data_IF_655168965964
#
_entry.id   IF_655168965964
#
_cell.length_a   1.000
_cell.length_b   1.000
_cell.length_c   1.000
_cell.angle_alpha   90.00
_cell.angle_beta   90.00
_cell.angle_gamma   90.00
#
_symmetry.space_group_name_H-M   'P 1'
#
loop_
_entity.id
_entity.type
_entity.pdbx_description
1 polymer ?
#
# COMPACT_ATOMS: atom_id res chain seq x y z
N UNK A 1 -33.25 -13.92 -1.47
CA UNK A 1 -32.38 -13.14 -0.97
C UNK A 1 -30.75 -14.01 -1.49
N UNK A 2 -30.55 -14.98 -1.66
CA UNK A 2 -29.11 -15.33 -1.76
C UNK A 2 -28.28 -15.12 -3.07
N UNK A 3 -29.36 -15.44 -4.35
CA UNK A 3 -28.87 -14.44 -5.34
C UNK A 3 -27.92 -13.15 -5.37
N UNK A 4 -28.45 -12.03 -4.57
CA UNK A 4 -28.25 -10.92 -4.44
C UNK A 4 -26.97 -10.91 -4.00
N UNK A 5 -26.96 -11.91 -2.39
CA UNK A 5 -25.78 -11.71 -1.35
C UNK A 5 -24.71 -12.40 -2.31
N UNK A 6 -24.66 -13.53 -2.43
CA UNK A 6 -23.58 -13.72 -3.93
C UNK A 6 -23.20 -12.81 -4.61
N UNK A 7 -23.71 -12.47 -5.34
CA UNK A 7 -23.43 -11.07 -6.41
C UNK A 7 -22.39 -10.24 -5.52
N UNK A 8 -22.82 -9.27 -4.26
CA UNK A 8 -22.32 -8.72 -3.76
C UNK A 8 -20.90 -9.72 -3.51
N UNK A 9 -20.82 -10.53 -2.58
CA UNK A 9 -19.88 -10.71 -2.54
C UNK A 9 -18.81 -11.21 -3.90
N UNK A 10 -18.86 -10.89 -4.77
CA UNK A 10 -18.02 -11.42 -5.81
C UNK A 10 -17.61 -9.75 -6.23
N UNK A 11 -18.58 -8.65 -5.62
CA UNK A 11 -18.36 -7.82 -6.30
C UNK A 11 -17.16 -7.06 -5.23
N UNK A 12 -16.99 -7.69 -3.84
CA UNK A 12 -15.98 -7.03 -2.83
C UNK A 12 -15.39 -7.54 -3.14
N UNK A 13 -15.25 -8.90 -3.57
CA UNK A 13 -13.36 -9.69 -4.35
C UNK A 13 -12.99 -8.91 -5.50
N UNK A 14 -13.80 -8.38 -6.36
CA UNK A 14 -13.61 -8.08 -7.79
C UNK A 14 -12.78 -6.34 -7.03
N UNK A 15 -13.62 -5.69 -6.31
CA UNK A 15 -13.11 -4.38 -5.78
C UNK A 15 -11.84 -4.38 -4.81
N UNK A 16 -11.99 -5.26 -4.16
CA UNK A 16 -10.16 -5.99 -3.12
C UNK A 16 -9.26 -5.93 -4.11
N UNK A 17 -9.57 -7.19 -5.23
CA UNK A 17 -8.70 -7.30 -6.30
C UNK A 17 -8.16 -6.37 -7.47
N UNK A 18 -8.87 -5.33 -7.39
CA UNK A 18 -8.91 -3.79 -8.09
C UNK A 18 -8.20 -3.18 -7.37
N UNK A 19 -8.04 -3.18 -6.15
CA UNK A 19 -7.36 -2.10 -4.96
C UNK A 19 -5.70 -2.80 -4.98
N UNK A 20 -5.60 -4.00 -4.77
CA UNK A 20 -4.43 -4.41 -4.77
C UNK A 20 -3.66 -4.34 -5.90
N UNK A 21 -4.06 -4.80 -7.15
CA UNK A 21 -3.51 -4.48 -8.70
C UNK A 21 -3.13 -3.00 -8.72
N UNK A 22 -4.24 -2.06 -8.08
CA UNK A 22 -3.60 -0.75 -8.13
C UNK A 22 -2.51 -0.40 -7.53
N UNK A 23 -2.10 -0.94 -6.50
CA UNK A 23 -0.77 -0.71 -5.57
C UNK A 23 0.00 -1.05 -6.31
N UNK A 24 0.24 -2.00 -7.01
CA UNK A 24 0.71 -2.42 -7.48
C UNK A 24 1.66 -2.11 -8.80
N UNK A 25 0.15 -1.40 -9.26
CA UNK A 25 0.40 -0.82 -10.97
C UNK A 25 0.36 0.61 -11.39
N UNK A 26 -0.17 1.40 -10.15
CA UNK A 26 -0.12 2.52 -9.69
C UNK A 26 1.32 3.15 -9.35
N UNK A 27 2.33 3.15 -9.43
CA UNK A 27 3.46 3.70 -9.38
C UNK A 27 4.25 4.00 -10.70
N UNK A 28 3.96 3.21 -11.87
CA UNK A 28 3.85 3.21 -12.87
C UNK A 28 2.97 4.47 -13.42
N UNK A 29 1.86 4.65 -12.93
CA UNK A 29 0.76 5.74 -13.33
C UNK A 29 1.26 6.92 -12.92
N UNK A 30 2.28 7.43 -11.50
CA UNK A 30 2.85 8.35 -10.97
C UNK A 30 2.45 8.38 -9.83
N UNK A 31 1.41 7.42 -8.87
CA UNK A 31 1.28 7.82 -7.56
C UNK A 31 2.18 7.15 -7.24
N UNK A 32 3.00 7.76 -5.98
CA UNK A 32 3.63 7.56 -4.83
C UNK A 32 2.89 6.57 -3.68
N UNK A 33 3.19 5.71 -3.41
CA UNK A 33 2.37 4.95 -2.14
C UNK A 33 3.96 5.09 -0.80
N UNK A 34 5.17 5.56 -1.25
CA UNK A 34 6.14 5.43 -0.14
C UNK A 34 5.98 6.15 1.11
N UNK A 35 6.65 5.96 1.99
CA UNK A 35 6.46 6.65 3.92
C UNK A 35 7.55 7.72 3.34
N UNK A 36 7.31 8.80 3.85
CA UNK A 36 7.93 9.98 3.51
C UNK A 36 9.38 9.64 4.72
N UNK A 37 10.16 9.99 4.21
CA UNK A 37 11.79 9.84 4.16
C UNK A 37 11.67 10.82 5.15
N UNK A 38 12.42 11.08 6.38
CA UNK A 38 13.01 12.38 6.59
C UNK A 38 14.32 11.82 6.95
N UNK A 39 14.98 12.59 7.05
CA UNK A 39 16.75 12.48 7.24
C UNK A 39 16.59 12.40 8.79
N UNK A 40 16.80 11.92 9.44
CA UNK A 40 17.29 12.14 11.15
C UNK A 40 18.52 11.54 11.20
N UNK A 41 19.89 12.85 11.77
CA UNK A 41 21.19 12.58 11.81
C UNK A 41 21.13 12.97 13.32
N UNK A 42 21.83 11.78 13.97
CA UNK A 42 22.00 11.91 15.58
C UNK A 42 23.85 12.02 15.38
N UNK A 43 24.04 12.91 16.53
CA UNK A 43 25.72 12.68 16.54
C UNK A 43 25.87 11.81 17.69
N UNK A 44 26.75 11.26 16.96
CA UNK A 44 27.54 9.87 17.67
C UNK A 44 28.83 9.98 18.02
N UNK A 45 29.06 9.76 19.41
CA UNK A 45 30.04 9.81 20.06
C UNK A 45 31.14 9.02 19.84
N UNK A 46 32.41 8.88 19.06
CA UNK A 46 32.85 8.07 18.62
C UNK A 46 34.18 7.75 20.25
N UNK A 47 33.74 6.69 20.67
CA UNK A 47 35.19 6.73 21.73
C UNK A 47 36.11 5.62 21.30
N UNK A 48 37.20 6.02 20.64
CA UNK A 48 38.18 5.43 20.52
C UNK A 48 39.48 5.46 21.34
N UNK A 49 39.61 4.77 22.02
CA UNK A 49 40.82 4.02 23.21
C UNK A 49 41.41 2.85 22.52
#
# INVERSE_FOLDING_TARGET
MGRLIKLLIYLICLSFIGLVGYAYIGPFFGADFSAPKDEIREPVILNAD
#
